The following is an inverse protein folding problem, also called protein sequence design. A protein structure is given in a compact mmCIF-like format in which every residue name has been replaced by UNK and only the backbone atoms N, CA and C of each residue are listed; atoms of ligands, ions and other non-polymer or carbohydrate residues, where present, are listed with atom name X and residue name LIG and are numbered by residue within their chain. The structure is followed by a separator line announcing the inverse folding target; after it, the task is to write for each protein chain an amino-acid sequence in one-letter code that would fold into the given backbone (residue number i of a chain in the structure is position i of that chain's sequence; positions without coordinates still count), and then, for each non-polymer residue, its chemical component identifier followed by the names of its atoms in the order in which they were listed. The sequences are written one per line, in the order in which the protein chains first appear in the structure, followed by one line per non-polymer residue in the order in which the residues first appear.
data_IF_557476205920
#
_entry.id   IF_557476205920
#
_cell.length_a   1.000
_cell.length_b   1.000
_cell.length_c   1.000
_cell.angle_alpha   90.00
_cell.angle_beta   90.00
_cell.angle_gamma   90.00
#
_symmetry.space_group_name_H-M   'P 1'
#
loop_
_entity.id
_entity.type
_entity.pdbx_description
1 polymer ?
#
# COMPACT_ATOMS: atom_id res chain seq x y z
N UNK A 1 52.58 33.35 53.48
CA UNK A 1 52.33 33.73 52.32
C UNK A 1 51.85 32.51 52.36
N UNK A 2 50.74 32.04 52.37
CA UNK A 2 49.40 31.61 52.61
C UNK A 2 48.88 31.20 51.62
N UNK A 3 47.91 29.40 51.81
CA UNK A 3 47.28 28.61 51.09
C UNK A 3 46.19 29.26 50.72
N UNK A 4 46.76 28.91 49.18
CA UNK A 4 44.86 28.83 48.49
C UNK A 4 44.93 27.40 47.90
N UNK A 5 44.62 26.26 48.31
CA UNK A 5 44.26 25.24 47.84
C UNK A 5 43.25 24.57 48.16
N UNK A 6 42.39 24.23 47.38
CA UNK A 6 41.57 23.04 47.60
C UNK A 6 40.14 23.25 48.06
N UNK A 7 38.94 24.14 47.94
CA UNK A 7 37.72 23.72 47.81
C UNK A 7 37.19 23.15 46.56
N UNK A 8 37.79 21.65 46.83
CA UNK A 8 36.93 20.83 45.72
C UNK A 8 35.08 21.08 46.13
N UNK A 9 34.58 21.18 45.19
CA UNK A 9 33.45 21.59 45.52
C UNK A 9 32.34 19.85 45.48
N UNK A 10 32.27 19.71 46.80
CA UNK A 10 31.40 18.17 47.09
C UNK A 10 30.00 18.50 46.90
N UNK A 11 29.57 19.19 46.02
CA UNK A 11 28.46 19.42 45.09
C UNK A 11 27.60 18.57 44.07
N UNK A 12 28.91 18.20 43.92
CA UNK A 12 27.94 17.06 42.31
C UNK A 12 27.94 15.79 42.48
N UNK A 13 28.07 14.93 43.60
CA UNK A 13 27.69 13.68 44.04
C UNK A 13 26.14 13.51 44.04
N UNK A 14 25.49 13.78 43.10
CA UNK A 14 24.48 13.39 42.58
C UNK A 14 24.09 12.18 43.05
N UNK A 15 23.45 11.87 44.34
CA UNK A 15 23.15 9.87 44.44
C UNK A 15 22.51 9.78 43.08
N UNK A 16 22.75 8.72 42.71
CA UNK A 16 22.39 7.94 41.25
C UNK A 16 21.33 7.53 41.29
N UNK A 17 19.92 7.70 41.52
CA UNK A 17 18.37 7.16 41.71
C UNK A 17 18.80 5.92 41.14
N UNK A 18 18.62 4.68 41.84
CA UNK A 18 18.66 3.44 41.04
C UNK A 18 17.51 3.15 40.42
N UNK A 19 17.29 2.46 39.06
CA UNK A 19 16.94 2.60 37.77
C UNK A 19 15.78 1.99 38.16
N UNK A 20 14.94 3.02 38.67
CA UNK A 20 13.23 1.89 39.32
C UNK A 20 13.25 0.86 38.05
N UNK A 21 13.10 -0.31 38.75
CA UNK A 21 13.05 -1.59 38.47
C UNK A 21 11.54 -1.62 38.03
N UNK A 22 10.90 -1.11 36.20
CA UNK A 22 9.46 -1.19 36.51
C UNK A 22 9.14 -2.84 36.55
N UNK A 23 8.14 -2.75 37.60
CA UNK A 23 6.94 -3.65 37.79
C UNK A 23 6.87 -4.68 37.54
N UNK A 24 6.91 -5.84 37.14
CA UNK A 24 6.24 -6.81 36.10
C UNK A 24 4.68 -6.67 36.22
N UNK A 25 4.08 -5.71 36.63
CA UNK A 25 2.58 -5.30 37.02
C UNK A 25 2.78 -4.37 35.20
N UNK A 26 3.62 -3.53 34.52
CA UNK A 26 3.62 -2.86 33.88
C UNK A 26 3.23 -3.50 32.84
N UNK A 27 3.70 -5.11 32.61
CA UNK A 27 3.60 -5.97 31.50
C UNK A 27 2.44 -6.49 31.85
N UNK A 28 1.33 -6.15 32.88
CA UNK A 28 -0.07 -6.63 32.19
C UNK A 28 -1.00 -5.48 31.72
N UNK A 29 -0.82 -4.60 31.41
CA UNK A 29 -1.39 -4.07 30.46
C UNK A 29 -1.11 -3.74 29.30
N UNK A 30 -0.44 -5.08 28.44
CA UNK A 30 0.04 -5.51 27.30
C UNK A 30 -0.60 -6.73 27.03
N UNK A 31 -1.00 -7.71 28.27
CA UNK A 31 -1.35 -8.88 27.72
C UNK A 31 -3.08 -8.93 27.34
N UNK A 32 -3.82 -8.30 27.12
CA UNK A 32 -5.06 -7.81 26.39
C UNK A 32 -4.48 -8.08 24.90
N UNK A 33 -3.40 -6.93 24.52
CA UNK A 33 -3.23 -6.90 23.18
C UNK A 33 -2.95 -8.21 22.87
N UNK A 34 -1.80 -8.80 23.40
CA UNK A 34 -0.78 -10.09 22.99
C UNK A 34 -2.48 -10.99 22.83
N UNK A 35 -2.87 -11.45 23.93
CA UNK A 35 -4.32 -12.34 23.80
C UNK A 35 -4.98 -12.26 22.88
N UNK A 36 -5.22 -10.87 22.13
CA UNK A 36 -6.25 -10.96 21.20
C UNK A 36 -5.25 -10.84 19.86
N UNK A 37 -3.57 -10.90 19.84
CA UNK A 37 -3.08 -10.79 18.93
C UNK A 37 -2.38 -12.17 18.30
N UNK A 38 -2.73 -13.48 19.45
CA UNK A 38 -2.28 -14.37 19.55
C UNK A 38 -3.75 -15.19 18.99
N UNK A 39 -4.87 -14.74 19.17
CA UNK A 39 -6.24 -15.53 19.13
C UNK A 39 -6.59 -15.15 17.45
N UNK A 40 -6.75 -13.87 17.46
CA UNK A 40 -6.96 -13.26 15.64
C UNK A 40 -6.31 -13.18 14.90
N UNK A 41 -4.93 -13.02 15.41
CA UNK A 41 -3.76 -13.12 14.26
C UNK A 41 -2.95 -14.46 14.14
N UNK A 42 -2.38 -14.91 15.05
CA UNK A 42 -1.35 -15.50 14.97
C UNK A 42 -1.78 -17.28 14.79
N UNK A 43 -2.92 -17.87 15.43
CA UNK A 43 -3.78 -18.71 15.85
C UNK A 43 -4.47 -19.10 14.15
N UNK A 44 -4.93 -17.99 13.45
CA UNK A 44 -5.65 -18.03 11.93
C UNK A 44 -4.51 -18.47 10.85
N UNK A 45 -3.61 -17.40 11.19
CA UNK A 45 -2.48 -17.13 10.00
C UNK A 45 -1.84 -19.27 10.24
N UNK A 46 -1.49 -19.55 11.43
CA UNK A 46 -0.79 -20.72 11.60
C UNK A 46 -1.88 -21.98 11.26
N UNK A 47 -2.91 -21.57 11.31
CA UNK A 47 -4.58 -22.74 10.69
C UNK A 47 -4.00 -22.49 8.92
N UNK A 48 -3.98 -21.36 8.56
CA UNK A 48 -3.62 -21.31 6.96
C UNK A 48 -2.66 -21.80 6.82
N UNK A 49 -0.96 -21.25 7.31
CA UNK A 49 0.22 -22.57 6.64
C UNK A 49 -0.08 -24.13 6.82
N UNK A 50 -0.48 -24.72 8.45
CA UNK A 50 -0.63 -25.85 8.41
C UNK A 50 -1.54 -26.34 7.36
N UNK A 51 -2.99 -26.05 7.18
CA UNK A 51 -3.75 -26.49 6.14
C UNK A 51 -3.40 -26.39 4.77
N UNK A 52 -2.65 -25.18 4.41
CA UNK A 52 -1.80 -25.42 3.32
C UNK A 52 -0.88 -26.77 2.60
N UNK A 53 -0.58 -27.29 3.80
CA UNK A 53 0.40 -28.19 3.68
C UNK A 53 -0.60 -30.21 3.89
N UNK A 54 -1.89 -29.53 3.81
CA UNK A 54 -2.44 -30.98 4.01
C UNK A 54 -3.09 -30.83 3.20
N UNK A 55 -4.05 -32.29 2.92
CA UNK A 55 -4.88 -33.02 1.79
C UNK A 55 -6.23 -32.95 2.87
N UNK A 56 -8.05 -33.04 1.91
CA UNK A 56 -8.44 -33.42 2.51
C UNK A 56 -8.79 -34.44 3.77
N UNK A 57 -8.24 -35.17 3.86
CA UNK A 57 -7.68 -36.66 5.03
C UNK A 57 -7.28 -36.13 5.97
N UNK A 58 -5.94 -34.72 6.01
CA UNK A 58 -5.28 -34.23 6.85
C UNK A 58 -4.12 -34.56 6.85
N UNK A 59 -3.58 -35.53 5.84
CA UNK A 59 -2.15 -35.95 5.53
C UNK A 59 -1.71 -34.77 5.26
N UNK A 60 -0.45 -34.67 5.41
CA UNK A 60 1.07 -33.78 4.83
C UNK A 60 1.14 -34.10 3.18
N UNK A 61 0.98 -32.88 2.99
CA UNK A 61 1.50 -33.10 1.42
C UNK A 61 1.46 -31.62 0.65
N UNK A 62 2.31 -32.02 -0.85
CA UNK A 62 2.62 -30.46 -1.47
C UNK A 62 1.76 -30.44 -2.41
N UNK A 63 0.72 -31.26 -2.55
CA UNK A 63 0.07 -31.37 -4.05
C UNK A 63 -0.78 -29.92 -4.05
N UNK A 64 -1.46 -29.09 -2.97
CA UNK A 64 -1.59 -27.97 -3.04
C UNK A 64 -0.73 -26.85 -3.53
N UNK A 65 0.36 -27.03 -3.60
CA UNK A 65 1.53 -26.24 -3.92
C UNK A 65 1.78 -26.56 -5.96
N UNK A 66 1.59 -28.18 -6.18
CA UNK A 66 2.00 -28.11 -7.19
C UNK A 66 0.53 -27.61 -7.98
N UNK A 67 -0.67 -27.46 -7.58
CA UNK A 67 -1.55 -27.19 -8.24
C UNK A 67 -2.12 -25.81 -8.57
N UNK A 68 -1.35 -24.85 -8.12
CA UNK A 68 -0.56 -23.81 -7.64
C UNK A 68 0.02 -23.20 -9.35
N UNK A 69 0.49 -23.92 -10.06
CA UNK A 69 1.05 -23.41 -10.95
C UNK A 69 0.18 -24.56 -12.53
N UNK A 70 -1.34 -24.56 -12.13
CA UNK A 70 -1.96 -25.34 -13.14
C UNK A 70 -2.48 -24.06 -13.50
N UNK A 71 -3.47 -23.65 -14.96
CA UNK A 71 -3.76 -22.57 -15.84
C UNK A 71 -4.59 -22.04 -14.91
N UNK A 72 -5.59 -22.03 -14.19
CA UNK A 72 -6.68 -21.51 -13.31
C UNK A 72 -5.91 -20.56 -12.49
N UNK A 73 -5.03 -21.14 -11.51
CA UNK A 73 -4.46 -20.42 -9.90
C UNK A 73 -3.24 -19.71 -10.96
N UNK A 74 -2.48 -19.97 -11.76
CA UNK A 74 -1.41 -19.10 -12.20
C UNK A 74 -2.19 -18.12 -13.24
N UNK A 75 -3.02 -18.10 -13.69
CA UNK A 75 -3.74 -17.30 -14.66
C UNK A 75 -4.02 -16.19 -13.37
N UNK A 76 -4.82 -16.31 -12.19
CA UNK A 76 -4.95 -16.03 -11.83
C UNK A 76 -4.16 -14.38 -10.78
N UNK A 77 -3.12 -15.19 -10.69
CA UNK A 77 -1.69 -14.53 -9.94
C UNK A 77 -1.58 -13.78 -11.22
N UNK A 78 -1.06 -13.53 -11.82
CA UNK A 78 -0.66 -13.30 -13.21
C UNK A 78 -1.55 -11.70 -13.62
N UNK A 79 -2.82 -12.10 -13.59
CA UNK A 79 -4.17 -11.09 -13.55
C UNK A 79 -3.75 -9.98 -12.54
N UNK A 80 -3.62 -10.73 -11.59
CA UNK A 80 -3.85 -9.79 -10.25
C UNK A 80 -2.65 -8.90 -9.87
N UNK A 81 -1.41 -9.60 -10.56
CA UNK A 81 -0.12 -9.15 -10.51
C UNK A 81 -0.02 -7.84 -11.54
N UNK A 82 -0.56 -8.46 -12.51
CA UNK A 82 -0.36 -7.07 -13.75
C UNK A 82 -1.12 -6.11 -13.47
N UNK A 83 -2.73 -6.26 -12.93
CA UNK A 83 -3.59 -5.12 -12.52
C UNK A 83 -2.80 -4.35 -11.13
N UNK A 84 -2.19 -5.12 -10.33
CA UNK A 84 -2.08 -4.54 -9.28
C UNK A 84 -0.68 -3.29 -9.72
N UNK A 85 0.75 -4.04 -10.35
CA UNK A 85 1.50 -3.30 -10.85
C UNK A 85 1.20 -2.29 -11.80
N UNK A 86 0.42 -2.14 -12.76
CA UNK A 86 -0.33 -1.14 -13.34
C UNK A 86 -0.70 0.13 -12.31
N UNK A 87 -1.49 -0.45 -11.89
CA UNK A 87 -2.41 0.58 -10.80
C UNK A 87 -1.31 1.20 -9.61
N UNK A 88 -0.56 0.47 -9.18
CA UNK A 88 0.71 1.02 -8.32
C UNK A 88 1.46 2.01 -9.22
N UNK A 89 1.98 1.58 -10.28
CA UNK A 89 2.99 2.64 -10.92
C UNK A 89 2.00 3.78 -11.32
N UNK A 90 0.79 3.98 -12.06
CA UNK A 90 0.45 4.97 -12.43
C UNK A 90 -0.08 5.89 -10.90
N UNK A 91 -0.44 5.11 -10.42
CA UNK A 91 -1.68 5.65 -8.77
C UNK A 91 -0.20 6.28 -8.35
N UNK A 92 1.38 5.74 -8.31
CA UNK A 92 2.58 6.36 -7.60
C UNK A 92 2.97 7.58 -8.62
N UNK A 93 2.85 7.41 -9.52
CA UNK A 93 2.99 8.14 -10.46
C UNK A 93 2.18 9.49 -10.49
N UNK A 94 1.21 9.35 -10.74
CA UNK A 94 -0.02 10.49 -10.80
C UNK A 94 -0.18 11.36 -9.42
N UNK A 95 -0.11 10.37 -8.15
CA UNK A 95 -0.34 10.66 -7.16
C UNK A 95 1.05 11.38 -6.52
N UNK A 96 1.97 10.80 -7.00
CA UNK A 96 3.08 11.88 -6.49
C UNK A 96 3.57 13.39 -7.57
N UNK A 97 2.98 13.27 -8.83
CA UNK A 97 2.45 14.39 -9.17
C UNK A 97 1.81 15.41 -8.41
N UNK A 98 0.72 14.90 -8.22
CA UNK A 98 -0.61 15.70 -7.42
C UNK A 98 0.10 16.11 -6.02
N UNK A 99 0.49 15.06 -5.56
CA UNK A 99 1.19 15.44 -3.93
C UNK A 99 2.25 16.84 -3.62
N UNK A 100 2.78 16.50 -4.88
CA UNK A 100 3.92 17.52 -5.24
C UNK A 100 3.78 19.18 -5.36
N UNK A 101 2.27 18.78 -6.69
CA UNK A 101 1.55 20.23 -6.61
C UNK A 101 1.15 20.69 -5.96
N UNK A 102 0.05 20.10 -4.49
CA UNK A 102 -0.68 20.34 -3.41
C UNK A 102 0.89 20.67 -2.95
N UNK A 103 2.04 20.27 -2.62
CA UNK A 103 2.58 20.82 -1.33
C UNK A 103 3.30 21.68 -1.65
N UNK A 104 4.22 21.67 -2.65
CA UNK A 104 5.47 22.51 -3.40
C UNK A 104 4.77 23.46 -4.30
N UNK A 105 3.18 23.19 -4.86
CA UNK A 105 2.83 24.17 -5.98
C UNK A 105 2.39 25.39 -5.76
N UNK A 106 2.54 26.41 -4.05
CA UNK A 106 2.02 27.41 -3.66
C UNK A 106 0.67 27.88 -2.96
N UNK A 107 0.29 26.51 -3.33
CA UNK A 107 -1.57 26.57 -2.82
C UNK A 107 -1.96 27.42 -1.25
N UNK A 108 -2.59 27.90 -1.18
CA UNK A 108 -3.45 28.32 -0.53
C UNK A 108 -3.67 27.14 1.21
N UNK A 109 -3.21 27.34 2.76
CA UNK A 109 -3.48 26.63 3.44
C UNK A 109 -4.79 25.98 3.46
N UNK A 110 -5.59 26.92 3.68
CA UNK A 110 -7.21 26.29 3.02
C UNK A 110 -6.87 24.81 1.83
N UNK A 111 -6.99 25.23 1.29
CA UNK A 111 -7.11 24.04 -0.46
C UNK A 111 -6.24 23.17 -0.03
N UNK A 112 -5.24 23.37 0.26
CA UNK A 112 -4.02 22.34 0.69
C UNK A 112 -4.94 21.39 1.73
N UNK A 113 -5.35 21.80 2.87
CA UNK A 113 -5.99 20.98 3.89
C UNK A 113 -7.37 20.64 3.49
N UNK A 114 -8.10 21.02 2.81
CA UNK A 114 -9.15 20.17 1.67
C UNK A 114 -8.49 18.72 0.61
N UNK A 115 -7.20 19.44 0.01
CA UNK A 115 -7.05 18.31 -0.56
C UNK A 115 -6.36 16.92 0.45
N UNK A 116 -6.07 17.51 1.43
CA UNK A 116 -5.25 16.18 2.21
C UNK A 116 -6.15 15.54 2.76
N UNK A 117 -7.16 16.05 3.39
CA UNK A 117 -8.12 16.05 3.93
C UNK A 117 -9.71 15.07 3.01
N UNK A 118 -9.89 15.25 2.06
CA UNK A 118 -10.46 14.84 0.78
C UNK A 118 -9.65 13.74 0.51
N UNK A 119 -8.51 13.40 0.14
CA UNK A 119 -7.21 12.58 -0.10
C UNK A 119 -7.47 11.22 1.22
N UNK A 120 -7.91 11.79 2.32
CA UNK A 120 -8.19 10.92 3.46
C UNK A 120 -9.42 9.89 3.49
N UNK A 121 -10.98 10.66 3.01
CA UNK A 121 -11.60 10.09 2.51
C UNK A 121 -11.54 9.09 1.56
N UNK A 122 -11.40 9.25 0.42
CA UNK A 122 -11.15 8.82 -0.47
C UNK A 122 -10.38 7.62 -0.70
N UNK A 123 -9.32 7.71 -0.06
CA UNK A 123 -8.27 6.69 0.22
C UNK A 123 -9.03 5.60 0.55
N UNK A 124 -9.93 5.68 1.50
CA UNK A 124 -10.52 4.55 2.66
C UNK A 124 -12.17 4.46 1.64
N UNK A 125 -12.50 5.05 0.74
CA UNK A 125 -13.27 4.60 -0.21
C UNK A 125 -13.55 3.66 -1.20
N UNK A 126 -13.61 2.23 -0.49
CA UNK A 126 -13.59 1.12 -1.16
C UNK A 126 -14.26 0.14 -1.46
N UNK A 127 -14.29 -0.83 -1.62
CA UNK A 127 -15.13 -2.44 -1.42
C UNK A 127 -16.65 -1.85 -2.59
N UNK A 128 -17.77 -2.60 -2.33
CA UNK A 128 -18.56 -2.23 -2.40
C UNK A 128 -19.29 -0.59 -3.59
N UNK A 129 -19.76 0.09 -2.42
CA UNK A 129 -19.84 1.12 -2.40
C UNK A 129 -19.25 1.99 -3.29
N UNK A 130 -18.22 2.02 -3.82
CA UNK A 130 -16.81 2.18 -4.34
C UNK A 130 -17.43 1.84 -6.07
N UNK A 131 -17.62 0.15 -6.15
CA UNK A 131 -18.26 -0.07 -7.14
C UNK A 131 -19.62 0.49 -7.78
N UNK A 132 -20.65 0.49 -7.24
CA UNK A 132 -21.83 1.22 -7.08
C UNK A 132 -21.37 2.53 -7.42
N UNK A 133 -20.60 2.92 -6.91
CA UNK A 133 -20.46 4.55 -7.51
C UNK A 133 -19.79 4.63 -8.71
N UNK A 134 -18.99 3.73 -9.52
CA UNK A 134 -18.68 3.66 -10.52
C UNK A 134 -19.84 3.28 -11.48
N UNK A 135 -20.12 2.58 -11.18
CA UNK A 135 -21.18 1.76 -12.27
C UNK A 135 -22.46 2.87 -12.45
N UNK A 136 -23.00 3.75 -11.55
CA UNK A 136 -23.73 5.14 -11.68
C UNK A 136 -22.84 5.59 -12.02
N UNK A 137 -21.85 5.91 -12.40
CA UNK A 137 -21.39 7.11 -12.79
C UNK A 137 -20.83 6.96 -14.28
N UNK A 138 -20.11 5.66 -14.35
CA UNK A 138 -19.31 5.72 -15.82
C UNK A 138 -19.74 4.43 -16.42
N UNK A 139 -21.00 3.17 -15.71
CA UNK A 139 -21.23 2.20 -16.50
C UNK A 139 -22.33 2.22 -17.51
N UNK A 140 -22.83 1.82 -18.37
CA UNK A 140 -23.42 1.66 -19.81
C UNK A 140 -24.81 2.51 -19.57
N UNK A 141 -25.44 3.06 -18.58
CA UNK A 141 -25.85 3.65 -18.24
C UNK A 141 -26.06 4.89 -17.02
N UNK A 142 -24.73 4.73 -16.54
CA UNK A 142 -24.38 5.93 -15.95
C UNK A 142 -24.27 7.34 -16.39
N UNK A 143 -24.56 8.22 -15.25
CA UNK A 143 -24.67 9.73 -15.91
C UNK A 143 -23.43 10.59 -16.83
N UNK A 144 -22.48 10.38 -16.68
CA UNK A 144 -20.84 10.95 -17.27
C UNK A 144 -21.50 10.24 -18.57
N UNK A 145 -21.80 8.44 -18.82
CA UNK A 145 -21.66 8.02 -20.19
C UNK A 145 -22.58 8.53 -20.99
N UNK A 146 -23.86 8.76 -20.44
CA UNK A 146 -24.94 9.54 -21.61
C UNK A 146 -25.07 10.51 -21.45
N UNK A 147 -24.48 11.54 -20.19
CA UNK A 147 -23.84 12.77 -20.85
C UNK A 147 -22.90 13.03 -21.88
N UNK A 148 -21.80 12.08 -22.23
CA UNK A 148 -20.63 12.31 -22.85
C UNK A 148 -21.72 12.18 -24.29
N UNK A 149 -22.38 10.97 -24.15
CA UNK A 149 -23.14 10.33 -25.40
C UNK A 149 -24.47 11.21 -26.35
N UNK A 150 -24.91 12.46 -25.44
CA UNK A 150 -25.76 12.78 -25.52
C UNK A 150 -25.82 14.26 -25.61
N UNK A 151 -24.95 15.17 -25.13
CA UNK A 151 -23.91 16.27 -25.56
C UNK A 151 -22.81 16.38 -26.19
N UNK A 152 -21.72 15.71 -26.09
CA UNK A 152 -20.83 15.82 -26.90
C UNK A 152 -20.36 15.40 -28.22
N UNK A 153 -21.52 13.59 -28.53
CA UNK A 153 -21.67 13.05 -29.49
C UNK A 153 -20.72 11.64 -29.28
N UNK A 154 -20.22 11.49 -27.96
CA UNK A 154 -18.93 10.81 -27.65
C UNK A 154 -19.33 9.53 -26.79
N UNK A 155 -19.61 8.23 -27.78
CA UNK A 155 -20.17 7.00 -27.22
C UNK A 155 -18.91 6.07 -26.62
N UNK A 156 -18.74 6.47 -25.18
CA UNK A 156 -17.12 5.24 -24.87
C UNK A 156 -17.48 3.88 -24.80
N UNK A 157 -18.92 3.48 -24.89
CA UNK A 157 -19.28 2.37 -25.21
C UNK A 157 -19.18 1.39 -26.42
N UNK A 158 -19.12 2.97 -27.26
CA UNK A 158 -19.68 2.62 -28.57
C UNK A 158 -17.64 2.04 -29.64
N UNK A 159 -17.07 2.71 -28.53
CA UNK A 159 -15.44 2.22 -29.11
C UNK A 159 -15.01 1.21 -28.31
N UNK A 160 -15.42 -0.06 -27.70
CA UNK A 160 -15.26 -1.35 -27.16
C UNK A 160 -14.70 -0.81 -26.03
N UNK A 161 -14.78 0.05 -24.93
CA UNK A 161 -14.83 0.41 -23.83
C UNK A 161 -15.91 -0.32 -22.71
N UNK A 162 -15.81 -0.83 -21.82
CA UNK A 162 -16.38 -1.23 -21.01
C UNK A 162 -15.95 -1.67 -19.35
N UNK A 163 -16.59 -1.23 -18.38
CA UNK A 163 -16.12 -0.57 -16.82
C UNK A 163 -15.95 -2.38 -16.27
N UNK A 164 -16.35 -3.12 -16.45
CA UNK A 164 -16.49 -4.50 -16.35
C UNK A 164 -15.31 -5.33 -16.78
N UNK A 165 -14.43 -4.33 -17.49
CA UNK A 165 -12.89 -4.99 -17.99
C UNK A 165 -11.80 -4.56 -17.63
N UNK A 166 -10.97 -5.13 -17.76
CA UNK A 166 -9.44 -5.42 -16.76
C UNK A 166 -8.94 -3.94 -16.74
N UNK A 167 -9.05 -2.97 -18.30
CA UNK A 167 -8.84 -1.48 -17.74
C UNK A 167 -9.91 -0.51 -16.86
N UNK A 168 -11.30 -1.18 -17.42
CA UNK A 168 -12.20 -0.50 -16.43
C UNK A 168 -11.74 -0.88 -15.05
N UNK A 169 -11.44 -1.89 -14.41
CA UNK A 169 -11.04 -2.33 -13.16
C UNK A 169 -9.64 -1.11 -12.52
N UNK A 170 -8.86 -1.63 -13.48
CA UNK A 170 -7.54 -0.20 -13.32
C UNK A 170 -7.81 1.03 -13.09
N UNK A 171 -8.88 1.75 -14.10
CA UNK A 171 -9.40 2.86 -13.50
C UNK A 171 -10.43 3.44 -11.72
N UNK A 172 -10.68 1.59 -11.85
CA UNK A 172 -11.60 1.74 -10.34
C UNK A 172 -10.40 1.82 -9.30
N UNK A 173 -9.68 1.23 -9.55
CA UNK A 173 -8.53 1.02 -8.50
C UNK A 173 -7.40 2.48 -8.40
N UNK A 174 -7.48 3.17 -9.78
CA UNK A 174 -6.64 4.53 -9.18
C UNK A 174 -7.47 5.64 -8.62
N UNK A 175 -9.07 5.38 -8.81
CA UNK A 175 -9.32 6.15 -7.99
C UNK A 175 -8.91 6.04 -5.79
N UNK A 176 -9.03 5.23 -5.32
CA UNK A 176 -7.93 5.21 -4.13
C UNK A 176 -6.57 4.93 -3.99
N UNK A 177 -6.06 4.65 -5.28
CA UNK A 177 -4.58 4.27 -5.60
C UNK A 177 -4.06 6.17 -5.53
N UNK A 178 -4.66 6.85 -6.09
CA UNK A 178 -4.11 7.97 -5.82
C UNK A 178 -4.38 8.90 -5.16
N UNK A 179 -5.41 9.08 -4.04
CA UNK A 179 -5.30 9.70 -3.04
C UNK A 179 -4.67 9.40 -1.82
N UNK A 180 -4.11 8.00 -1.98
CA UNK A 180 -3.32 6.69 -1.11
C UNK A 180 -1.95 7.25 -1.07
N UNK A 181 -1.46 7.65 -2.50
CA UNK A 181 0.19 8.32 -2.78
C UNK A 181 0.18 9.71 -2.15
N UNK A 182 -1.04 10.25 -2.74
CA UNK A 182 -0.69 11.63 -1.80
C UNK A 182 -0.66 11.75 -0.61
N UNK A 183 -1.40 10.84 0.71
CA UNK A 183 -1.29 10.40 1.83
C UNK A 183 0.10 10.23 1.84
N UNK A 184 0.77 8.60 1.85
CA UNK A 184 1.95 8.62 2.21
C UNK A 184 3.14 9.22 1.73
N UNK A 185 3.04 9.95 0.62
CA UNK A 185 4.30 10.65 -0.13
C UNK A 185 4.36 11.90 0.48
N UNK A 186 3.46 12.57 0.85
CA UNK A 186 3.26 14.17 1.91
C UNK A 186 4.27 14.56 2.98
N UNK A 187 4.58 13.97 3.72
CA UNK A 187 5.67 13.71 4.88
C UNK A 187 6.87 13.71 4.01
N UNK A 188 7.14 12.79 3.11
CA UNK A 188 8.66 12.98 2.58
C UNK A 188 9.37 14.39 1.38
N UNK A 189 7.93 14.75 0.61
CA UNK A 189 8.01 16.13 0.13
C UNK A 189 8.07 17.38 1.49
N UNK A 190 7.31 17.26 1.85
CA UNK A 190 7.66 18.43 2.88
C UNK A 190 9.20 18.31 3.81
N UNK A 191 9.76 17.22 4.04
CA UNK A 191 11.12 16.94 4.49
C UNK A 191 12.10 17.55 3.35
N UNK A 192 11.74 17.87 2.08
CA UNK A 192 12.58 18.42 1.46
C UNK A 192 12.78 19.90 2.00
N UNK A 193 14.36 20.34 2.07
CA UNK A 193 14.68 21.52 2.70
C UNK A 193 14.65 22.59 1.34
N UNK A 194 14.74 23.92 2.04
CA UNK A 194 14.63 24.93 0.88
C UNK A 194 15.83 25.02 0.45
N UNK A 195 16.98 25.28 1.37
CA UNK A 195 18.12 25.39 1.73
C UNK A 195 18.99 24.44 0.89
N UNK A 196 18.73 23.31 0.44
CA UNK A 196 19.00 22.00 -1.03
C UNK A 196 18.93 22.43 -2.64
N UNK A 197 17.76 23.16 -2.24
CA UNK A 197 17.21 23.90 -3.65
C UNK A 197 18.17 25.53 -3.93
N UNK A 198 18.18 26.26 -2.98
CA UNK A 198 19.33 27.72 -2.70
C UNK A 198 20.29 27.41 -3.38
N UNK A 199 21.06 26.23 -2.55
CA UNK A 199 22.15 26.12 -2.69
C UNK A 199 22.76 25.88 -4.10
N UNK A 200 21.57 24.95 -4.92
CA UNK A 200 21.74 24.53 -6.01
C UNK A 200 21.42 25.07 -7.05
N UNK A 201 20.47 26.07 -7.02
CA UNK A 201 20.53 28.00 -7.41
C UNK A 201 21.56 28.26 -7.52
N UNK A 202 22.27 28.42 -6.70
CA UNK A 202 23.82 29.48 -6.28
C UNK A 202 24.78 28.79 -6.76
N UNK A 203 24.30 27.22 -6.99
CA UNK A 203 25.98 26.63 -7.88
C UNK A 203 25.67 26.47 -9.26
N UNK A 204 24.22 27.34 -10.04
CA UNK A 204 23.45 27.93 -11.44
C UNK A 204 23.03 26.83 -12.03
N UNK A 205 22.82 25.63 -10.98
CA UNK A 205 21.37 23.94 -11.37
C UNK A 205 20.44 24.90 -11.87
N UNK A 206 20.03 24.28 -13.03
CA UNK A 206 18.93 24.35 -13.58
C UNK A 206 17.67 23.24 -12.81
N UNK A 207 16.50 24.13 -12.64
CA UNK A 207 15.28 23.36 -12.07
C UNK A 207 15.46 21.84 -12.09
N UNK A 208 15.73 21.65 -13.17
CA UNK A 208 15.59 19.99 -13.94
C UNK A 208 16.69 19.28 -13.65
N UNK A 209 18.43 19.73 -13.38
CA UNK A 209 19.33 19.17 -12.27
C UNK A 209 19.32 19.33 -10.86
N UNK A 210 18.76 20.17 -10.23
CA UNK A 210 18.14 19.98 -9.12
C UNK A 210 17.29 18.50 -8.37
N UNK A 211 16.25 18.53 -9.65
CA UNK A 211 15.10 17.56 -9.29
C UNK A 211 16.19 16.02 -9.97
N UNK A 212 16.83 16.21 -10.73
CA UNK A 212 17.80 14.50 -11.23
C UNK A 212 18.39 14.06 -10.26
N UNK A 213 19.39 15.28 -9.96
CA UNK A 213 20.85 14.73 -8.57
C UNK A 213 20.28 15.26 -7.43
N UNK A 214 19.27 15.65 -7.03
CA UNK A 214 19.15 15.96 -5.32
C UNK A 214 17.70 15.78 -4.73
N UNK A 215 16.72 16.62 -5.63
CA UNK A 215 14.96 16.20 -5.19
C UNK A 215 15.05 14.73 -5.21
N UNK A 216 14.95 14.27 -6.21
CA UNK A 216 14.38 12.82 -6.70
C UNK A 216 15.03 11.83 -5.61
N UNK A 217 16.78 11.49 -5.85
CA UNK A 217 17.49 10.76 -5.16
C UNK A 217 17.09 10.71 -3.75
N UNK A 218 16.79 11.81 -3.35
CA UNK A 218 16.64 11.72 -1.91
C UNK A 218 14.79 11.50 -1.94
N UNK A 219 14.24 11.77 -2.76
CA UNK A 219 12.38 10.79 -2.50
C UNK A 219 12.69 9.27 -3.14
N UNK A 220 13.52 8.93 -3.74
CA UNK A 220 13.54 7.73 -3.97
C UNK A 220 12.80 6.65 -3.20
N UNK A 221 13.76 6.71 -1.87
CA UNK A 221 13.23 5.31 -1.22
C UNK A 221 11.94 5.71 -0.29
N UNK A 222 11.39 7.07 -0.30
CA UNK A 222 9.74 6.93 0.14
C UNK A 222 8.69 6.60 -1.24
N UNK A 223 9.17 6.96 -2.42
CA UNK A 223 8.23 6.95 -3.69
C UNK A 223 8.20 5.29 -3.91
N UNK A 224 9.81 4.50 -3.99
CA UNK A 224 9.49 3.02 -3.94
C UNK A 224 8.70 2.42 -3.08
N UNK A 225 8.70 2.73 -1.87
CA UNK A 225 7.79 2.69 -0.18
C UNK A 225 6.73 2.50 -0.41
N UNK A 226 6.41 4.02 -1.22
CA UNK A 226 4.58 3.88 -1.33
C UNK A 226 4.29 3.50 -2.28
N UNK A 227 4.99 2.98 -3.40
CA UNK A 227 4.43 2.27 -4.92
C UNK A 227 4.36 0.73 -4.35
N UNK A 228 5.19 0.19 -3.30
CA UNK A 228 4.86 -1.21 -2.77
C UNK A 228 3.74 -0.96 -2.32
N UNK A 229 3.02 -0.26 -0.87
CA UNK A 229 1.85 -0.43 -0.49
C UNK A 229 0.95 -0.23 -1.30
N UNK A 230 0.85 0.76 -2.23
CA UNK A 230 0.17 1.08 -3.29
C UNK A 230 0.10 -0.60 -3.95
N UNK A 231 0.85 -1.32 -4.44
CA UNK A 231 0.88 -2.65 -5.22
C UNK A 231 0.02 -3.53 -4.13
N UNK A 232 0.80 -3.48 -2.69
CA UNK A 232 -0.26 -4.99 -1.95
C UNK A 232 -1.87 -4.25 -1.41
N UNK A 233 -2.01 -2.74 -1.63
CA UNK A 233 -2.63 -2.68 -1.53
C UNK A 233 -3.99 -2.33 -2.37
N UNK A 234 -3.55 -2.33 -3.81
CA UNK A 234 -4.07 -3.03 -4.89
C UNK A 234 -4.59 -4.70 -5.09
N UNK A 235 -3.20 -5.78 -4.83
CA UNK A 235 -3.13 -6.91 -4.89
C UNK A 235 -3.93 -7.40 -4.07
N UNK A 236 -4.30 -6.43 -2.80
CA UNK A 236 -5.75 -7.20 -1.52
C UNK A 236 -6.63 -6.77 -1.77
N UNK A 237 -7.17 -5.94 -2.67
CA UNK A 237 -8.54 -5.98 -3.19
C UNK A 237 -9.11 -6.18 -3.90
N UNK A 238 -9.95 -7.11 -2.82
CA UNK A 238 -11.54 -8.35 -3.37
C UNK A 238 -12.82 -7.74 -3.41
N UNK A 239 -12.81 -6.75 -2.65
CA UNK A 239 -14.47 -6.55 -2.71
C UNK A 239 -14.92 -5.49 -3.75
N UNK A 240 -13.72 -4.69 -3.75
CA UNK A 240 -14.63 -3.60 -5.19
C UNK A 240 -13.95 -4.65 -6.53
N UNK A 241 -13.21 -5.38 -6.76
CA UNK A 241 -13.27 -6.27 -8.21
C UNK A 241 -14.15 -7.27 -8.21
N UNK A 242 -15.06 -8.15 -7.46
CA UNK A 242 -15.69 -8.64 -7.32
C UNK A 242 -17.22 -8.07 -7.14
N UNK A 243 -17.06 -6.80 -6.80
CA UNK A 243 -18.45 -5.97 -6.60
C UNK A 243 -18.86 -5.39 -8.28
N UNK A 244 -17.76 -5.01 -8.89
CA UNK A 244 -17.52 -4.33 -10.34
C UNK A 244 -17.60 -5.37 -11.10
N UNK A 245 -16.92 -6.65 -10.96
CA UNK A 245 -17.14 -7.63 -11.90
C UNK A 245 -17.58 -8.87 -11.97
N UNK A 246 -18.77 -8.59 -11.02
CA UNK A 246 -19.18 -10.38 -10.59
C UNK A 246 -17.84 -11.35 -10.77
N UNK A 247 -17.17 -11.37 -10.44
CA UNK A 247 -15.91 -12.48 -10.58
C UNK A 247 -15.35 -13.13 -11.45
N UNK A 248 -15.60 -12.26 -12.98
CA UNK A 248 -15.29 -12.52 -14.65
C UNK A 248 -13.74 -12.31 -14.56
N UNK A 249 -13.09 -10.94 -13.87
CA UNK A 249 -12.19 -10.97 -14.14
C UNK A 249 -11.08 -11.89 -13.09
N UNK A 250 -10.14 -12.96 -13.23
CA UNK A 250 -9.88 -14.06 -12.42
C UNK A 250 -8.52 -13.14 -11.83
N UNK A 251 -8.81 -12.88 -10.68
CA UNK A 251 -8.23 -12.54 -9.25
C UNK A 251 -7.45 -13.82 -8.39
N UNK A 252 -7.25 -13.17 -7.81
CA UNK A 252 -6.32 -14.50 -6.90
C UNK A 252 -6.92 -14.15 -5.64
N UNK A 253 -7.68 -13.29 -5.09
CA UNK A 253 -8.81 -12.71 -4.23
C UNK A 253 -10.04 -13.68 -4.35
N UNK A 254 -10.39 -13.48 -5.61
CA UNK A 254 -11.63 -13.69 -6.20
C UNK A 254 -11.50 -15.44 -5.93
N UNK A 255 -10.35 -16.25 -6.25
CA UNK A 255 -10.32 -17.67 -6.39
C UNK A 255 -10.04 -18.23 -4.90
N UNK A 256 -9.22 -17.16 -4.11
CA UNK A 256 -9.47 -17.98 -3.05
C UNK A 256 -10.86 -17.37 -1.99
N UNK A 257 -11.32 -16.62 -2.71
CA UNK A 257 -12.84 -16.95 -1.98
C UNK A 257 -13.94 -17.83 -2.34
N UNK A 258 -13.89 -18.15 -3.99
CA UNK A 258 -14.50 -19.19 -4.27
C UNK A 258 -14.34 -20.44 -3.53
N UNK A 259 -13.13 -20.85 -3.10
CA UNK A 259 -12.62 -21.92 -2.43
C UNK A 259 -12.87 -22.59 -0.87
N UNK A 260 -12.75 -21.06 -0.46
CA UNK A 260 -13.49 -21.02 0.76
C UNK A 260 -14.88 -21.26 1.16
N UNK A 261 -15.42 -20.46 0.18
CA UNK A 261 -16.81 -20.83 0.20
C UNK A 261 -17.98 -21.65 0.06
N UNK A 262 -17.12 -22.85 0.02
CA UNK A 262 -17.59 -24.38 -0.23
C UNK A 262 -19.02 -24.40 -1.01
N UNK A 263 -18.99 -23.19 -2.44
CA UNK A 263 -19.89 -23.54 -3.36
C UNK A 263 -19.36 -24.50 -4.49
N UNK A 264 -19.57 -25.78 -4.33
CA UNK A 264 -19.27 -26.82 -5.31
C UNK A 264 -17.77 -26.59 -5.51
N UNK A 265 -17.68 -28.09 -5.11
CA UNK A 265 -15.88 -28.70 -5.29
C UNK A 265 -14.72 -27.61 -5.12
N UNK A 266 -14.97 -26.68 -4.11
CA UNK A 266 -13.72 -26.40 -3.77
C UNK A 266 -13.29 -26.75 -2.70
N UNK A 267 -11.58 -26.91 -2.79
CA UNK A 267 -10.84 -27.19 -2.00
C UNK A 267 -10.04 -26.15 -1.11
N UNK A 268 -10.81 -26.25 0.64
CA UNK A 268 -10.27 -25.14 1.54
C UNK A 268 -8.54 -25.09 1.15
N UNK A 269 -8.21 -26.52 1.58
CA UNK A 269 -6.79 -26.38 1.36
C UNK A 269 -5.97 -25.80 -0.04
N UNK A 270 -6.58 -25.55 -0.71
CA UNK A 270 -6.21 -25.21 -2.22
C UNK A 270 -6.36 -23.53 -1.87
N UNK A 271 -7.60 -23.07 -1.54
CA UNK A 271 -7.31 -21.43 -0.65
C UNK A 271 -6.58 -21.29 0.00
N UNK A 272 -6.14 -22.48 1.14
CA UNK A 272 -5.13 -22.02 2.19
C UNK A 272 -3.43 -21.33 1.15
N UNK A 273 -3.41 -22.32 0.23
CA UNK A 273 -1.89 -22.57 -0.23
C UNK A 273 -2.19 -21.30 -1.18
N UNK A 274 -3.52 -21.04 -1.89
CA UNK A 274 -3.36 -19.65 -2.80
C UNK A 274 -3.31 -18.11 -2.04
N UNK A 275 -3.21 -18.52 -0.64
CA UNK A 275 -3.46 -17.27 0.13
C UNK A 275 -1.74 -16.91 1.17
N UNK A 276 -1.17 -18.70 1.08
CA UNK A 276 0.38 -18.67 1.09
C UNK A 276 1.39 -17.88 -0.22
N UNK A 277 0.89 -18.76 -1.29
CA UNK A 277 1.38 -17.55 -2.57
C UNK A 277 1.18 -16.15 -2.51
N UNK A 278 -0.12 -15.71 -2.18
CA UNK A 278 0.17 -14.16 -2.02
C UNK A 278 1.09 -13.78 -0.98
N UNK A 279 0.86 -14.45 0.59
CA UNK A 279 1.96 -13.99 1.28
C UNK A 279 3.46 -13.84 1.02
N UNK A 280 4.03 -14.93 0.30
CA UNK A 280 5.35 -15.23 -0.64
C UNK A 280 5.83 -13.84 -1.68
N UNK A 281 4.59 -13.83 -2.19
CA UNK A 281 4.43 -12.68 -3.93
C UNK A 281 5.04 -11.13 -2.27
N UNK A 282 4.04 -11.18 -1.29
CA UNK A 282 4.52 -9.49 -0.74
C UNK A 282 5.69 -9.45 0.13
N UNK A 283 5.85 -10.96 0.56
CA UNK A 283 7.10 -10.96 1.53
C UNK A 283 8.31 -10.80 0.34
N UNK A 284 8.64 -11.15 -0.88
CA UNK A 284 9.14 -10.61 -1.78
C UNK A 284 9.73 -9.42 -2.22
N UNK A 285 8.63 -9.01 -2.80
CA UNK A 285 8.61 -7.44 -2.50
C UNK A 285 8.64 -6.62 -1.42
N UNK A 286 8.55 -7.06 -0.13
CA UNK A 286 9.11 -6.05 0.62
C UNK A 286 10.38 -6.55 0.78
N UNK A 287 11.22 -7.72 0.66
CA UNK A 287 12.50 -8.01 1.28
C UNK A 287 13.38 -7.07 -0.64
N UNK A 288 12.72 -7.16 -1.77
CA UNK A 288 13.50 -6.39 -2.65
C UNK A 288 13.05 -4.82 -2.80
N UNK A 289 12.24 -3.89 -1.97
CA UNK A 289 12.34 -3.26 -1.64
C UNK A 289 13.21 -2.77 -0.03
N UNK A 290 12.85 -3.24 0.82
CA UNK A 290 14.32 -3.19 1.78
C UNK A 290 15.78 -3.23 1.44
N UNK A 291 15.80 -3.74 0.25
CA UNK A 291 16.85 -4.14 -0.68
C UNK A 291 17.34 -2.70 -1.10
N UNK A 292 16.07 -1.98 -1.98
CA UNK A 292 16.45 -1.16 -2.47
C UNK A 292 17.01 -0.04 -1.82
N UNK A 293 15.80 0.06 -0.59
CA UNK A 293 15.86 1.38 -0.26
C UNK A 293 17.31 1.84 0.63
N UNK A 294 17.92 -0.11 1.28
CA UNK A 294 19.18 0.06 2.04
C UNK A 294 20.46 0.65 0.69
N UNK A 295 20.02 0.30 -0.24
CA UNK A 295 20.95 0.64 -1.51
C UNK A 295 20.80 2.00 -1.57
N UNK A 296 19.86 2.60 -2.07
CA UNK A 296 19.77 4.42 -2.20
C UNK A 296 20.05 5.02 -0.86
N UNK A 297 19.96 4.92 0.41
CA UNK A 297 20.48 5.65 1.67
C UNK A 297 22.08 5.64 1.65
N UNK A 298 22.80 4.23 0.86
CA UNK A 298 23.95 4.19 1.09
C UNK A 298 24.82 5.64 -0.01
N UNK A 299 24.13 5.70 -1.02
CA UNK A 299 24.57 6.87 -1.53
C UNK A 299 24.46 8.52 -0.84
N UNK A 300 23.51 8.45 0.02
CA UNK A 300 23.19 9.57 1.10
C UNK A 300 24.47 9.96 2.05
N UNK A 301 25.16 9.17 2.13
CA UNK A 301 26.18 9.54 2.93
C UNK A 301 27.40 9.41 2.29
#
# INVERSE_FOLDING_TARGET
MTDLATTVDARDALPQRPGRRRAPWSLLGVVPFFAFALMFLVIPTTYLVVGSFQDEAGHLTAQNYLDLTQPRPANAYMVSIEISLVTAILGGILGFLLAYAVISGGLPRPLRTVVMTFSGVASNFAGVPLALAFMFTIGRTGFISVFLKTVLGWDIYGSGFTIYSKLGLEIVYLYFQLPLMVLIIAPAIDGLKKEWREASENAGASTFQYWRHVALPILMPSLLGSMILLFGNSFGAQATAFALTGGFIPLVTILIGSQLSGDTLGSPNLGYALAMGMVAIMGVTLVAYSWLSRRAERWQR
#
